data_IF_929016878659
#
_entry.id   IF_929016878659
#
_cell.length_a   1.000
_cell.length_b   1.000
_cell.length_c   1.000
_cell.angle_alpha   90.00
_cell.angle_beta   90.00
_cell.angle_gamma   90.00
#
_symmetry.space_group_name_H-M   'P 1'
#
loop_
_entity.id
_entity.type
_entity.pdbx_description
1 polymer ?
#
# COMPACT_ATOMS: atom_id res chain seq x y z
N UNK A 1 -9.15 19.30 3.97
CA UNK A 1 -7.95 18.17 3.59
C UNK A 1 -8.52 16.84 3.42
N UNK A 2 -8.64 16.44 5.02
CA UNK A 2 -8.76 14.84 4.73
C UNK A 2 -9.96 14.60 4.11
N UNK A 3 -11.39 15.48 4.05
CA UNK A 3 -12.82 15.04 3.20
C UNK A 3 -12.11 15.12 1.74
N UNK A 4 -11.31 16.29 1.11
CA UNK A 4 -11.00 16.10 -0.05
C UNK A 4 -10.31 14.39 -0.83
N UNK A 5 -8.90 14.36 0.04
CA UNK A 5 -8.44 12.76 0.00
C UNK A 5 -9.80 11.55 -0.27
N UNK A 6 -10.70 11.80 1.08
CA UNK A 6 -11.68 10.51 1.26
C UNK A 6 -12.41 10.73 -0.07
N UNK A 7 -12.70 11.74 -0.75
CA UNK A 7 -13.55 11.81 -1.76
C UNK A 7 -13.01 11.20 -2.98
N UNK A 8 -11.44 11.94 -3.46
CA UNK A 8 -10.99 11.14 -4.28
C UNK A 8 -10.34 9.43 -4.51
N UNK A 9 -10.24 9.22 -3.27
CA UNK A 9 -10.38 7.93 -3.00
C UNK A 9 -11.57 6.93 -3.69
N UNK A 10 -12.80 7.44 -3.36
CA UNK A 10 -14.46 6.52 -3.53
C UNK A 10 -14.08 7.11 -5.28
N UNK A 11 -14.00 8.24 -5.86
CA UNK A 11 -13.92 8.39 -7.29
C UNK A 11 -12.80 7.18 -7.86
N UNK A 12 -11.93 6.82 -7.31
CA UNK A 12 -10.75 6.10 -7.69
C UNK A 12 -11.42 4.37 -7.78
N UNK A 13 -12.01 4.34 -6.74
CA UNK A 13 -12.46 2.67 -6.64
C UNK A 13 -14.01 2.20 -6.85
N UNK A 14 -14.97 3.71 -7.13
CA UNK A 14 -16.39 3.54 -7.31
C UNK A 14 -17.11 3.02 -8.85
N UNK A 15 -15.71 2.44 -9.71
CA UNK A 15 -16.11 1.97 -10.80
C UNK A 15 -15.96 0.42 -10.90
N UNK A 16 -16.28 -0.16 -10.07
CA UNK A 16 -16.49 -1.66 -10.14
C UNK A 16 -17.54 -2.24 -9.43
N UNK A 17 -18.80 -3.19 -10.16
CA UNK A 17 -19.21 -3.84 -9.28
C UNK A 17 -19.08 -5.52 -10.13
N UNK A 18 -17.74 -5.78 -10.69
CA UNK A 18 -17.82 -6.85 -11.42
C UNK A 18 -16.92 -7.47 -10.89
N UNK A 19 -17.06 -8.48 -10.21
CA UNK A 19 -16.28 -10.31 -9.47
C UNK A 19 -15.53 -10.21 -10.59
N UNK A 20 -14.04 -10.60 -9.88
CA UNK A 20 -13.06 -10.71 -10.61
C UNK A 20 -12.67 -12.22 -10.90
N UNK A 21 -12.93 -12.18 -12.36
CA UNK A 21 -13.02 -13.30 -12.99
C UNK A 21 -11.45 -14.35 -12.71
N UNK A 22 -11.13 -15.58 -12.86
CA UNK A 22 -9.99 -16.55 -13.03
C UNK A 22 -9.29 -15.97 -13.99
N UNK A 23 -8.37 -16.20 -13.97
CA UNK A 23 -7.67 -15.36 -15.39
C UNK A 23 -7.04 -14.31 -15.42
N UNK A 24 -7.40 -13.23 -14.15
CA UNK A 24 -7.70 -12.04 -14.61
C UNK A 24 -5.71 -11.70 -13.98
N UNK A 25 -5.12 -10.47 -14.19
CA UNK A 25 -3.61 -10.28 -13.42
C UNK A 25 -4.36 -9.01 -13.36
N UNK A 26 -3.36 -8.74 -11.82
CA UNK A 26 -3.45 -7.39 -11.19
C UNK A 26 -2.49 -6.75 -10.79
N UNK A 27 -2.81 -5.80 -10.57
CA UNK A 27 -1.19 -4.61 -10.14
C UNK A 27 -1.82 -4.24 -8.63
N UNK A 28 -0.94 -4.11 -7.75
CA UNK A 28 -1.51 -4.13 -6.25
C UNK A 28 -0.02 -3.62 -5.51
N UNK A 29 -0.27 -2.68 -4.28
CA UNK A 29 0.74 -2.18 -3.59
C UNK A 29 0.33 -1.71 -1.75
N UNK A 30 1.32 -1.87 -1.47
CA UNK A 30 1.00 -0.45 -0.10
C UNK A 30 2.00 0.14 -0.31
N UNK A 31 1.89 1.58 0.15
CA UNK A 31 2.98 2.26 0.89
C UNK A 31 2.62 2.85 2.65
N UNK A 32 3.87 2.50 3.01
CA UNK A 32 3.93 3.27 4.48
C UNK A 32 5.12 4.36 4.83
N UNK A 33 4.29 4.92 5.63
CA UNK A 33 5.56 6.33 6.54
C UNK A 33 5.34 6.32 7.29
N UNK A 34 5.76 5.74 8.56
CA UNK A 34 6.30 5.93 10.35
C UNK A 34 6.98 6.58 10.30
N UNK A 35 6.83 7.44 11.56
CA UNK A 35 8.05 8.83 12.50
C UNK A 35 7.60 7.60 13.90
N UNK A 36 8.71 7.82 14.66
CA UNK A 36 8.68 7.37 15.58
C UNK A 36 9.63 8.63 16.59
N UNK A 37 9.01 8.98 17.31
CA UNK A 37 9.74 9.98 18.29
C UNK A 37 10.34 9.49 19.72
N UNK A 38 11.44 9.68 20.27
CA UNK A 38 11.31 8.95 21.62
C UNK A 38 11.93 10.59 22.56
N UNK A 39 10.89 10.55 23.50
CA UNK A 39 10.71 11.43 24.12
C UNK A 39 11.66 11.47 24.68
N UNK A 40 13.02 11.35 24.92
CA UNK A 40 14.06 11.02 26.08
C UNK A 40 15.14 11.72 25.31
N UNK A 41 15.20 12.03 24.20
CA UNK A 41 16.69 12.46 23.12
C UNK A 41 16.23 12.63 22.04
N UNK A 42 16.04 13.59 21.18
CA UNK A 42 16.47 14.13 19.91
C UNK A 42 16.80 12.61 18.80
N UNK A 43 16.50 11.88 18.77
CA UNK A 43 16.72 10.59 17.76
C UNK A 43 14.64 10.34 17.20
N UNK A 44 14.95 10.97 15.89
CA UNK A 44 13.50 11.10 15.36
C UNK A 44 13.87 9.88 14.17
N UNK A 45 13.18 8.59 14.49
CA UNK A 45 13.18 7.56 13.52
C UNK A 45 12.28 7.71 12.31
N UNK A 46 12.55 7.83 11.17
CA UNK A 46 11.88 7.64 9.76
C UNK A 46 11.95 6.83 9.15
N UNK A 47 10.81 5.96 8.87
CA UNK A 47 10.76 4.90 7.82
C UNK A 47 9.75 4.73 6.66
N UNK A 48 10.20 4.55 5.60
CA UNK A 48 9.35 4.70 4.44
C UNK A 48 9.31 3.23 3.81
N UNK A 49 8.64 2.48 3.80
CA UNK A 49 8.55 1.28 2.72
C UNK A 49 7.17 1.38 1.93
N UNK A 50 7.72 0.51 0.80
CA UNK A 50 6.86 0.37 -0.56
C UNK A 50 6.80 -1.27 -0.41
N UNK A 51 5.75 -1.56 -1.17
CA UNK A 51 5.58 -2.87 -1.62
C UNK A 51 4.63 -3.47 -2.71
N UNK A 52 5.38 -2.84 -4.22
CA UNK A 52 4.58 -3.25 -5.24
C UNK A 52 4.27 -4.67 -5.13
N UNK A 53 2.99 -5.44 -5.86
CA UNK A 53 2.63 -6.48 -5.64
C UNK A 53 1.86 -6.72 -7.01
N UNK A 54 2.32 -7.79 -7.60
CA UNK A 54 1.65 -8.30 -8.97
C UNK A 54 0.93 -9.24 -8.31
N UNK A 55 -0.06 -9.99 -9.08
CA UNK A 55 -0.98 -11.09 -8.70
C UNK A 55 -1.69 -11.56 -10.19
N UNK A 56 -2.37 -12.81 -9.70
CA UNK A 56 -3.27 -13.80 -10.62
C UNK A 56 -4.25 -14.07 -9.86
N UNK A 57 -5.63 -13.99 -10.47
CA UNK A 57 -6.74 -14.94 -9.81
C UNK A 57 -6.60 -16.14 -10.93
N UNK A 58 -6.16 -17.89 -9.77
CA UNK A 58 -6.55 -18.97 -10.10
C UNK A 58 -7.97 -19.43 -9.89
N UNK A 59 -8.96 -18.50 -9.35
CA UNK A 59 -10.02 -19.05 -9.04
C UNK A 59 -10.49 -17.97 -9.03
N UNK A 60 -12.12 -17.79 -9.25
CA UNK A 60 -12.96 -16.49 -9.06
C UNK A 60 -12.78 -16.44 -7.29
N UNK A 61 -12.54 -15.07 -6.75
CA UNK A 61 -12.11 -14.62 -6.01
C UNK A 61 -11.01 -15.47 -4.96
N UNK A 62 -10.20 -16.23 -5.67
CA UNK A 62 -8.74 -16.45 -5.00
C UNK A 62 -7.73 -16.04 -6.05
N UNK A 63 -6.67 -15.58 -5.68
CA UNK A 63 -5.60 -14.64 -5.96
C UNK A 63 -4.24 -14.88 -5.15
N UNK A 64 -3.23 -15.53 -6.52
CA UNK A 64 -2.33 -15.74 -5.95
C UNK A 64 -0.98 -14.24 -6.42
N UNK A 65 -0.26 -14.06 -5.98
CA UNK A 65 0.60 -12.60 -6.25
C UNK A 65 2.19 -12.55 -5.70
N UNK A 66 3.03 -11.95 -6.49
CA UNK A 66 4.31 -11.69 -5.81
C UNK A 66 4.44 -10.29 -5.80
N UNK A 67 5.53 -10.57 -4.83
CA UNK A 67 5.41 -8.78 -4.41
C UNK A 67 7.28 -8.88 -4.33
N UNK A 68 7.45 -7.44 -4.33
CA UNK A 68 9.00 -7.28 -4.08
C UNK A 68 8.96 -5.60 -3.47
N UNK A 69 9.43 -5.45 -2.32
CA UNK A 69 9.19 -4.66 -1.19
C UNK A 69 10.89 -3.93 -1.11
N UNK A 70 10.94 -2.72 -1.24
CA UNK A 70 12.07 -1.64 -0.34
C UNK A 70 11.52 -0.99 1.18
N UNK A 71 12.52 -1.26 2.01
CA UNK A 71 12.22 -0.52 3.03
C UNK A 71 13.60 1.03 3.10
N UNK A 72 13.05 1.83 3.82
CA UNK A 72 14.65 2.39 4.30
C UNK A 72 13.74 3.25 5.71
N UNK A 73 15.20 3.37 6.04
CA UNK A 73 14.81 3.78 7.73
C UNK A 73 15.95 4.74 7.64
N UNK A 74 15.72 6.13 8.04
CA UNK A 74 16.56 6.93 8.60
C UNK A 74 16.35 7.20 9.98
N UNK A 75 17.28 7.30 10.83
CA UNK A 75 17.90 8.21 12.12
C UNK A 75 18.87 9.11 11.61
N UNK A 76 18.65 10.18 11.99
CA UNK A 76 18.99 11.06 12.11
C UNK A 76 20.02 11.67 13.58
N UNK A 77 21.39 11.44 13.15
CA UNK A 77 21.96 11.58 14.71
C UNK A 77 22.13 12.85 15.19
#
# INVERSE_FOLDING_TARGET
MKKVLMAGAIALFGLSNAQIAAGTTYLSGSVGYSQEETNNGNNKTENFNVLPTVGYFVSNNFAIGLGIGYQTQKTPM
#
